data_IF_905074076092
#
_entry.id   IF_905074076092
#
_cell.length_a   1.000
_cell.length_b   1.000
_cell.length_c   1.000
_cell.angle_alpha   90.00
_cell.angle_beta   90.00
_cell.angle_gamma   90.00
#
_symmetry.space_group_name_H-M   'P 1'
#
loop_
_entity.id
_entity.type
_entity.pdbx_description
1 polymer ?
#
# COMPACT_ATOMS: atom_id res chain seq x y z
N UNK A 1 4.93 0.88 28.84
CA UNK A 1 5.22 1.12 27.62
C UNK A 1 4.33 -0.07 26.47
N UNK A 2 3.42 0.75 25.79
CA UNK A 2 2.97 -1.02 24.76
C UNK A 2 3.91 -0.93 23.69
N UNK A 3 4.51 -2.16 23.95
CA UNK A 3 5.52 -2.73 22.98
C UNK A 3 4.84 -2.66 21.65
N UNK A 4 5.26 -1.66 20.43
CA UNK A 4 4.93 -2.05 19.10
C UNK A 4 4.90 -2.84 18.53
N UNK A 5 4.13 -3.34 17.42
CA UNK A 5 4.55 -4.53 17.20
C UNK A 5 5.22 -3.53 15.53
N UNK A 6 6.79 -4.41 15.73
CA UNK A 6 7.66 -3.38 14.13
C UNK A 6 6.84 -3.67 12.84
N UNK A 7 5.91 -4.46 13.08
CA UNK A 7 5.38 -4.66 11.58
C UNK A 7 3.89 -4.80 11.73
N UNK A 8 2.98 -4.49 10.86
CA UNK A 8 1.61 -4.15 11.15
C UNK A 8 1.21 -5.27 9.77
N UNK A 9 0.50 -6.30 10.87
CA UNK A 9 0.30 -7.99 10.12
C UNK A 9 -0.95 -7.35 9.55
N UNK A 10 -1.98 -7.01 10.11
CA UNK A 10 -3.65 -6.81 9.89
C UNK A 10 -3.74 -5.49 10.19
N UNK A 11 -5.18 -5.49 9.55
CA UNK A 11 -6.23 -4.08 9.88
C UNK A 11 -6.00 -3.95 11.04
N UNK A 12 -6.48 -5.17 11.66
CA UNK A 12 -7.08 -5.29 13.47
C UNK A 12 -5.92 -4.02 14.09
N UNK A 13 -4.50 -4.64 13.83
CA UNK A 13 -2.81 -4.24 14.34
C UNK A 13 -3.24 -2.59 14.00
N UNK A 14 -3.60 -2.19 13.13
CA UNK A 14 -3.68 -0.86 12.65
C UNK A 14 -4.55 -0.07 12.95
N UNK A 15 -6.03 -0.84 13.48
CA UNK A 15 -7.14 0.15 13.96
C UNK A 15 -6.50 -0.08 15.85
N UNK A 16 -5.89 -0.87 16.44
CA UNK A 16 -5.52 -0.87 17.44
C UNK A 16 -4.38 0.46 17.63
N UNK A 17 -3.63 0.62 16.62
CA UNK A 17 -2.16 0.95 17.11
C UNK A 17 -2.58 3.04 16.96
N UNK A 18 -3.49 3.42 15.80
CA UNK A 18 -4.19 4.00 15.69
C UNK A 18 -4.97 4.33 16.81
N UNK A 19 -5.97 4.34 17.68
CA UNK A 19 -6.49 4.17 18.40
C UNK A 19 -5.69 4.40 19.87
N UNK A 20 -4.60 3.81 19.98
CA UNK A 20 -3.40 3.89 20.88
C UNK A 20 -2.94 5.56 21.10
N UNK A 21 -2.55 5.83 19.44
CA UNK A 21 -1.92 6.85 19.47
C UNK A 21 -3.15 8.11 19.58
N UNK A 22 -4.14 7.73 19.27
CA UNK A 22 -5.65 8.90 19.85
C UNK A 22 -5.49 8.97 21.19
N UNK A 23 -5.67 7.89 22.12
CA UNK A 23 -6.01 8.05 23.56
C UNK A 23 -4.47 7.94 23.85
N UNK A 24 -3.34 8.72 23.78
CA UNK A 24 -1.93 9.17 23.90
C UNK A 24 -0.97 7.83 24.39
N UNK A 25 -1.35 6.97 24.55
CA UNK A 25 -0.66 5.85 24.46
C UNK A 25 0.62 5.38 24.18
N UNK A 26 0.62 5.88 22.97
CA UNK A 26 1.98 5.81 21.92
C UNK A 26 2.43 7.02 21.47
N UNK A 27 3.36 7.45 20.99
CA UNK A 27 3.37 9.06 20.61
C UNK A 27 2.69 9.20 18.88
N UNK A 28 1.76 10.13 19.02
CA UNK A 28 1.05 10.23 17.52
C UNK A 28 1.99 10.58 16.59
N UNK A 29 3.39 11.74 16.89
CA UNK A 29 3.94 12.32 15.90
C UNK A 29 5.06 10.89 15.20
N UNK A 30 5.29 9.96 16.58
CA UNK A 30 5.63 8.66 15.43
C UNK A 30 5.10 7.80 14.69
N UNK A 31 3.56 7.74 15.75
CA UNK A 31 2.76 7.00 14.36
C UNK A 31 2.49 7.77 13.09
N UNK A 32 2.17 9.09 13.00
CA UNK A 32 1.91 9.53 11.58
C UNK A 32 3.55 9.61 10.87
N UNK A 33 4.45 9.59 11.29
CA UNK A 33 5.53 9.18 10.36
C UNK A 33 5.35 7.54 9.70
N UNK A 34 4.95 6.66 10.85
CA UNK A 34 4.64 5.17 10.47
C UNK A 34 3.55 4.95 9.70
N UNK A 35 2.94 5.92 9.39
CA UNK A 35 1.55 5.97 8.34
C UNK A 35 1.65 6.63 7.16
N UNK A 36 2.60 7.77 6.96
CA UNK A 36 3.16 8.47 6.09
C UNK A 36 4.07 7.51 5.19
N UNK A 37 4.82 6.41 6.05
CA UNK A 37 5.47 5.39 5.38
C UNK A 37 4.72 4.56 4.74
N UNK A 38 3.44 4.64 5.17
CA UNK A 38 2.40 3.41 4.30
C UNK A 38 2.28 3.97 2.55
N UNK A 39 2.39 5.40 2.80
CA UNK A 39 1.82 6.52 1.59
C UNK A 39 3.59 6.34 0.62
N UNK A 40 4.14 5.88 1.24
CA UNK A 40 5.37 5.78 0.43
C UNK A 40 5.17 4.35 -0.66
N UNK A 41 4.76 5.08 -2.00
CA UNK A 41 5.10 3.82 -3.10
C UNK A 41 5.89 3.95 -3.95
N UNK A 42 5.80 2.18 -4.79
CA UNK A 42 7.04 2.70 -5.42
C UNK A 42 6.50 2.79 -6.44
N UNK A 43 7.35 2.79 -7.92
CA UNK A 43 6.76 2.62 -9.54
C UNK A 43 6.98 1.13 -9.21
N UNK A 44 5.92 -0.37 -9.85
CA UNK A 44 6.16 -1.24 -10.40
C UNK A 44 5.33 -2.02 -10.97
N UNK A 45 5.67 -3.24 -11.50
CA UNK A 45 5.03 -3.62 -12.54
C UNK A 45 3.82 -4.99 -11.46
N UNK A 46 2.56 -4.71 -12.58
CA UNK A 46 1.50 -5.39 -11.70
C UNK A 46 0.94 -6.34 -13.05
N UNK A 47 0.89 -7.44 -13.19
CA UNK A 47 0.13 -8.02 -14.00
C UNK A 47 -1.65 -7.69 -14.43
N UNK A 48 -2.10 -7.70 -15.52
CA UNK A 48 -3.15 -7.06 -16.07
C UNK A 48 -3.92 -8.47 -16.75
N UNK A 49 -4.89 -8.45 -16.31
CA UNK A 49 -4.97 -10.11 -16.84
C UNK A 49 -6.14 -9.29 -17.92
N UNK A 50 -6.92 -8.20 -18.04
CA UNK A 50 -7.72 -7.52 -18.94
C UNK A 50 -6.45 -6.63 -20.47
N UNK A 51 -5.64 -6.85 -20.32
CA UNK A 51 -4.65 -6.16 -21.30
C UNK A 51 -4.32 -7.12 -22.19
N UNK A 52 -4.15 -7.01 -23.91
CA UNK A 52 -3.69 -7.59 -24.86
C UNK A 52 -2.49 -7.11 -25.40
N UNK A 53 -1.89 -8.21 -25.29
CA UNK A 53 -0.24 -8.29 -25.54
C UNK A 53 0.28 -7.48 -26.79
N UNK A 54 -1.16 -8.10 -27.78
CA UNK A 54 -0.87 -7.45 -29.26
C UNK A 54 -0.64 -5.51 -29.46
N UNK A 55 -1.83 -5.23 -28.39
CA UNK A 55 -2.39 -3.54 -28.82
C UNK A 55 -1.88 -3.00 -27.66
N UNK A 56 -1.00 -3.93 -26.97
CA UNK A 56 0.08 -3.03 -26.18
C UNK A 56 1.42 -2.57 -26.23
N UNK A 57 1.83 -3.58 -26.86
CA UNK A 57 2.80 -3.96 -27.94
C UNK A 57 4.42 -2.32 -27.59
N UNK A 58 3.65 -1.55 -28.16
CA UNK A 58 3.93 0.24 -28.26
C UNK A 58 4.14 1.01 -27.08
N UNK A 59 3.22 0.28 -26.16
CA UNK A 59 2.68 1.50 -25.03
C UNK A 59 4.01 1.55 -24.19
N UNK A 60 5.16 2.27 -23.27
CA UNK A 60 5.94 2.27 -22.89
C UNK A 60 5.48 1.94 -21.04
N UNK A 61 4.27 2.20 -20.78
CA UNK A 61 3.13 2.10 -19.29
C UNK A 61 3.05 0.18 -19.16
N UNK A 62 3.42 -0.27 -20.53
CA UNK A 62 3.18 -2.34 -20.37
C UNK A 62 4.44 -2.85 -20.36
N UNK A 63 4.42 -4.02 -19.96
CA UNK A 63 5.64 -5.25 -20.44
C UNK A 63 5.08 -6.14 -20.67
N UNK A 64 5.15 -6.73 -21.95
CA UNK A 64 4.73 -8.29 -21.78
C UNK A 64 5.98 -9.18 -21.19
N UNK A 65 5.70 -10.08 -20.51
CA UNK A 65 6.32 -11.36 -20.35
C UNK A 65 6.08 -12.43 -20.76
N UNK A 66 7.56 -13.02 -21.38
CA UNK A 66 7.11 -14.66 -21.82
C UNK A 66 6.34 -15.05 -20.27
N UNK A 67 5.62 -16.03 -21.00
CA UNK A 67 4.66 -17.41 -19.75
C UNK A 67 4.92 -17.75 -18.73
N UNK A 68 4.95 -17.70 -17.42
CA UNK A 68 5.17 -18.38 -16.60
C UNK A 68 5.20 -19.80 -16.65
N UNK A 69 4.54 -20.79 -17.20
CA UNK A 69 4.35 -21.73 -17.83
C UNK A 69 4.51 -22.28 -19.39
N UNK A 70 5.00 -23.34 -19.73
CA UNK A 70 5.65 -23.75 -21.08
C UNK A 70 4.37 -23.92 -22.05
N UNK A 71 4.17 -23.23 -22.82
CA UNK A 71 3.36 -22.99 -23.80
C UNK A 71 2.00 -22.35 -23.57
N UNK A 72 2.10 -21.93 -22.49
CA UNK A 72 0.99 -20.47 -21.57
C UNK A 72 1.11 -19.22 -22.94
N UNK A 73 0.36 -18.47 -22.50
CA UNK A 73 -0.12 -16.81 -23.47
C UNK A 73 0.78 -16.09 -22.03
N UNK A 74 1.40 -14.84 -23.21
CA UNK A 74 1.94 -13.94 -22.72
C UNK A 74 1.78 -13.34 -21.36
N UNK A 75 2.44 -12.98 -20.35
CA UNK A 75 1.41 -11.99 -19.72
C UNK A 75 2.09 -10.67 -19.55
N UNK A 76 0.92 -9.82 -19.92
CA UNK A 76 0.66 -9.01 -20.03
C UNK A 76 1.33 -7.79 -18.30
N UNK A 77 2.04 -6.91 -17.82
CA UNK A 77 2.38 -5.70 -16.65
C UNK A 77 2.10 -4.59 -17.34
N UNK A 78 1.33 -4.18 -16.32
CA UNK A 78 1.51 -2.70 -16.12
C UNK A 78 2.13 -2.43 -15.22
N UNK A 79 2.48 -0.99 -15.81
CA UNK A 79 3.15 -0.09 -14.54
C UNK A 79 2.31 0.90 -13.42
N UNK A 80 2.02 0.56 -12.19
CA UNK A 80 1.22 0.96 -11.26
C UNK A 80 1.70 1.44 -10.00
N UNK A 81 1.61 2.38 -9.27
CA UNK A 81 2.31 2.67 -7.90
C UNK A 81 1.53 1.44 -7.08
N UNK A 82 2.77 1.05 -6.82
CA UNK A 82 2.67 -0.31 -5.46
C UNK A 82 2.66 0.38 -4.00
N UNK A 83 1.72 0.19 -3.62
CA UNK A 83 1.45 0.64 -2.27
C UNK A 83 2.18 -0.82 -1.04
N UNK A 84 2.82 -1.34 -0.92
CA UNK A 84 3.38 -2.51 -0.82
C UNK A 84 2.41 -3.12 0.15
N UNK A 85 2.68 -2.50 1.45
CA UNK A 85 2.13 -3.04 2.94
C UNK A 85 0.32 -2.71 3.04
N UNK A 86 0.04 -1.07 2.43
CA UNK A 86 -0.87 -0.39 2.91
C UNK A 86 -2.38 -1.14 1.95
N UNK A 87 -1.90 -1.89 0.99
CA UNK A 87 -2.77 -2.71 -0.02
C UNK A 87 -3.08 -4.13 0.49
N UNK A 88 -2.12 -4.33 1.21
CA UNK A 88 -2.24 -5.88 2.12
C UNK A 88 -2.92 -5.82 3.02
N UNK A 89 -3.31 -4.42 3.71
CA UNK A 89 -4.28 -4.10 4.79
C UNK A 89 -5.60 -3.58 4.51
N UNK A 90 -5.79 -3.23 2.85
CA UNK A 90 -7.27 -3.11 2.93
C UNK A 90 -7.55 -1.72 2.60
N UNK A 91 -6.11 -0.82 2.46
CA UNK A 91 -6.35 0.54 2.59
C UNK A 91 -6.44 1.32 1.49
N UNK A 92 -6.86 2.21 1.25
CA UNK A 92 -6.83 3.39 0.18
C UNK A 92 -6.01 4.52 0.56
N UNK A 93 -5.38 5.04 -0.25
CA UNK A 93 -4.15 5.95 -0.20
C UNK A 93 -5.22 7.13 1.10
N UNK A 94 -6.39 7.19 0.87
CA UNK A 94 -7.30 8.45 1.72
C UNK A 94 -7.95 7.59 3.00
N UNK A 95 -7.35 6.32 3.27
CA UNK A 95 -8.03 6.18 4.29
C UNK A 95 -7.29 6.25 5.24
N UNK A 96 -5.40 6.33 4.91
CA UNK A 96 -4.68 6.80 5.38
C UNK A 96 -4.05 7.87 6.00
N UNK A 97 -4.60 9.16 5.30
CA UNK A 97 -4.16 10.78 5.11
C UNK A 97 -5.52 10.89 5.61
N UNK A 98 -6.99 10.57 6.21
CA UNK A 98 -7.64 10.49 6.89
C UNK A 98 -7.20 10.27 8.01
N UNK A 99 -6.50 8.69 8.65
CA UNK A 99 -6.19 8.59 10.02
C UNK A 99 -5.04 9.41 10.29
N UNK A 100 -4.02 10.03 9.69
CA UNK A 100 -3.00 10.48 9.63
C UNK A 100 -4.01 12.45 10.20
N UNK A 101 -4.72 12.79 9.79
CA UNK A 101 -5.52 13.70 9.66
C UNK A 101 -6.25 13.75 11.48
N UNK A 102 -6.68 13.11 11.87
CA UNK A 102 -7.35 12.41 13.09
C UNK A 102 -5.97 12.79 14.43
N UNK A 103 -5.06 12.17 14.22
CA UNK A 103 -3.86 12.45 14.91
C UNK A 103 -3.61 13.69 15.18
N UNK A 104 -3.05 14.42 13.88
CA UNK A 104 -2.73 16.08 14.14
C UNK A 104 -4.28 16.74 14.30
N UNK A 105 -5.67 16.33 14.15
CA UNK A 105 -6.47 17.25 14.65
C UNK A 105 -6.48 17.57 16.39
N UNK A 106 -6.41 16.13 16.81
CA UNK A 106 -6.25 15.96 18.29
C UNK A 106 -5.55 17.05 18.95
N UNK A 107 -4.84 17.49 18.71
CA UNK A 107 -4.02 18.40 19.02
C UNK A 107 -4.35 19.68 19.74
N UNK A 108 -5.83 20.22 19.26
CA UNK A 108 -6.89 20.69 20.38
C UNK A 108 -6.83 20.65 22.26
#
# INVERSE_FOLDING_TARGET
MMNMPGVLQTRADFERMHSAALNGLVSRAQMVSQWQGLLSSSMGWVLDSDADAEAVSDNPSFRVFAPSEEGGEPEVYRQKRIYGRMDALGYSPSDIETAIAALEDSNG
#
